data_IF_058426769703
#
_entry.id   IF_058426769703
#
_cell.length_a   1.000
_cell.length_b   1.000
_cell.length_c   1.000
_cell.angle_alpha   90.00
_cell.angle_beta   90.00
_cell.angle_gamma   90.00
#
_symmetry.space_group_name_H-M   'P 1'
#
loop_
_entity.id
_entity.type
_entity.pdbx_description
1 polymer ?
#
# COMPACT_ATOMS: atom_id res chain seq x y z
N UNK A 1 -32.23 2.91 17.15
CA UNK A 1 -32.24 2.39 15.78
C UNK A 1 -31.92 3.96 14.87
N UNK A 2 -31.27 3.93 13.83
CA UNK A 2 -31.10 4.78 13.03
C UNK A 2 -31.22 3.88 11.65
N UNK A 3 -32.58 4.90 10.84
CA UNK A 3 -32.51 4.17 9.78
C UNK A 3 -31.51 4.71 8.24
N UNK A 4 -30.44 3.64 7.85
CA UNK A 4 -29.80 3.99 6.60
C UNK A 4 -30.50 4.03 5.24
N UNK A 5 -31.43 3.49 5.41
CA UNK A 5 -32.33 4.10 3.82
C UNK A 5 -32.26 5.45 3.66
N UNK A 6 -31.85 5.55 2.70
CA UNK A 6 -32.04 6.94 1.98
C UNK A 6 -30.89 8.19 2.47
N UNK A 7 -29.85 7.47 3.52
CA UNK A 7 -28.16 8.22 3.38
C UNK A 7 -27.57 8.15 2.60
N UNK A 8 -27.10 9.67 2.32
CA UNK A 8 -25.51 9.09 1.66
C UNK A 8 -24.63 8.07 2.25
N UNK A 9 -24.01 7.14 1.29
CA UNK A 9 -22.29 6.68 1.81
C UNK A 9 -21.42 7.08 3.40
N UNK A 10 -21.39 8.51 2.78
CA UNK A 10 -20.60 9.05 3.96
C UNK A 10 -21.14 9.20 5.37
N UNK A 11 -22.61 9.54 4.94
CA UNK A 11 -23.03 9.58 6.39
C UNK A 11 -23.49 8.86 7.18
N UNK A 12 -23.80 7.38 6.61
CA UNK A 12 -23.68 5.91 6.94
C UNK A 12 -22.46 5.59 7.55
N UNK A 13 -21.57 5.79 6.61
CA UNK A 13 -20.00 6.02 7.30
C UNK A 13 -20.04 6.12 8.53
N UNK A 14 -20.00 7.81 8.70
CA UNK A 14 -19.98 8.50 9.98
C UNK A 14 -20.80 7.80 11.40
N UNK A 15 -22.40 7.55 11.15
CA UNK A 15 -22.57 6.71 12.08
C UNK A 15 -22.20 5.38 12.31
N UNK A 16 -21.74 5.02 11.37
CA UNK A 16 -21.32 2.87 11.91
C UNK A 16 -19.82 3.27 12.62
N UNK A 17 -18.86 4.39 12.01
CA UNK A 17 -17.94 4.47 12.61
C UNK A 17 -17.39 4.70 14.40
N UNK A 18 -16.57 4.72 14.78
CA UNK A 18 -16.71 4.76 16.52
C UNK A 18 -15.27 4.44 16.77
N UNK A 19 -14.92 4.19 18.20
CA UNK A 19 -14.17 3.87 19.38
C UNK A 19 -13.60 2.83 18.48
N UNK A 20 -12.50 2.13 18.27
CA UNK A 20 -12.35 1.16 18.32
C UNK A 20 -12.68 0.24 19.97
N UNK A 21 -12.91 -1.02 19.67
CA UNK A 21 -13.36 -2.12 20.55
C UNK A 21 -14.58 -1.94 21.61
N UNK A 22 -15.23 -1.17 20.76
CA UNK A 22 -17.13 -0.97 20.84
C UNK A 22 -17.74 -1.26 19.84
N UNK A 23 -18.46 -2.09 20.54
CA UNK A 23 -19.41 -2.73 19.51
C UNK A 23 -20.63 -1.83 18.97
N UNK A 24 -21.08 -2.04 18.00
CA UNK A 24 -22.19 -1.65 16.59
C UNK A 24 -23.24 -2.75 16.51
N UNK A 25 -24.39 -2.22 16.43
CA UNK A 25 -25.35 -3.16 16.22
C UNK A 25 -25.99 -2.88 14.95
N UNK A 26 -26.23 -4.05 13.83
CA UNK A 26 -26.52 -4.12 12.76
C UNK A 26 -27.87 -4.63 12.32
N UNK A 27 -29.00 -4.09 11.77
CA UNK A 27 -30.16 -4.58 11.49
C UNK A 27 -30.03 -4.93 10.06
N UNK A 28 -29.63 -5.98 8.88
CA UNK A 28 -29.78 -5.81 8.02
C UNK A 28 -31.15 -7.18 7.42
N UNK A 29 -31.33 -6.36 6.22
CA UNK A 29 -32.61 -6.78 5.42
C UNK A 29 -31.91 -7.22 4.21
N UNK A 30 -32.22 -8.48 4.21
CA UNK A 30 -31.64 -9.17 2.75
C UNK A 30 -32.48 -9.65 1.82
N UNK A 31 -32.03 -9.25 0.89
CA UNK A 31 -33.14 -10.07 -0.88
C UNK A 31 -33.49 -11.46 -0.56
N UNK A 32 -34.89 -11.98 0.05
CA UNK A 32 -34.42 -13.70 -0.43
C UNK A 32 -34.84 -14.19 1.44
N UNK A 33 -34.35 -13.35 2.33
CA UNK A 33 -34.63 -13.49 3.68
C UNK A 33 -35.53 -13.06 4.15
N UNK A 34 -36.81 -13.92 4.92
CA UNK A 34 -38.18 -13.74 5.55
C UNK A 34 -37.75 -12.33 7.08
N UNK A 35 -36.55 -12.86 7.44
CA UNK A 35 -36.78 -12.45 8.98
C UNK A 35 -35.10 -11.18 9.01
N UNK A 36 -34.93 -9.67 9.61
CA UNK A 36 -33.98 -9.12 9.62
C UNK A 36 -33.11 -10.07 10.28
N UNK A 37 -31.39 -9.67 9.50
CA UNK A 37 -30.69 -10.28 10.40
C UNK A 37 -29.90 -9.22 11.31
N UNK A 38 -30.08 -9.58 12.58
CA UNK A 38 -29.09 -9.04 13.65
C UNK A 38 -27.84 -9.50 13.63
N UNK A 39 -26.85 -8.57 13.63
CA UNK A 39 -25.33 -8.44 13.59
C UNK A 39 -24.66 -7.92 14.66
N UNK A 40 -24.23 -8.08 15.35
CA UNK A 40 -23.44 -7.30 16.28
C UNK A 40 -21.85 -7.48 15.98
N UNK A 41 -20.83 -6.14 15.49
CA UNK A 41 -19.93 -6.32 15.25
C UNK A 41 -18.56 -5.72 16.31
N UNK A 42 -17.83 -5.83 16.58
CA UNK A 42 -16.40 -4.76 17.55
C UNK A 42 -15.79 -4.31 16.65
N UNK A 43 -16.10 -3.20 16.77
CA UNK A 43 -14.98 -1.86 16.14
C UNK A 43 -13.62 -2.20 16.69
N UNK A 44 -12.61 -2.31 15.41
CA UNK A 44 -11.54 -2.32 15.11
C UNK A 44 -10.55 -1.39 14.54
N UNK A 45 -9.57 -0.76 14.81
CA UNK A 45 -8.71 -0.54 13.28
C UNK A 45 -8.10 -1.64 12.29
N UNK A 46 -8.73 -1.25 11.07
CA UNK A 46 -8.89 -1.96 10.18
C UNK A 46 -7.20 -1.55 9.75
N UNK A 47 -6.27 -2.23 9.88
CA UNK A 47 -5.43 -2.42 8.90
C UNK A 47 -5.45 -3.01 7.25
N UNK A 48 -5.94 -1.79 6.86
CA UNK A 48 -5.63 -2.15 5.13
C UNK A 48 -4.17 -2.67 4.59
N UNK A 49 -4.40 -3.43 3.91
CA UNK A 49 -2.85 -4.30 3.34
C UNK A 49 -2.73 -3.70 2.19
N UNK A 50 -1.89 -2.23 2.07
CA UNK A 50 -1.72 -1.91 0.76
C UNK A 50 -1.02 -2.58 -0.28
N UNK A 51 0.05 -3.45 -0.05
CA UNK A 51 0.86 -4.61 -0.50
C UNK A 51 0.24 -5.60 -0.47
N UNK A 52 -0.56 -6.15 -1.94
CA UNK A 52 -0.84 -7.80 -2.20
C UNK A 52 0.29 -8.32 -2.99
N UNK A 53 0.70 -9.24 -3.07
CA UNK A 53 1.66 -10.31 -3.75
C UNK A 53 1.26 -11.87 -3.64
N UNK A 54 1.71 -12.14 -4.97
CA UNK A 54 1.46 -13.31 -4.81
C UNK A 54 2.74 -13.75 -5.92
N UNK A 55 3.49 -15.53 -5.99
CA UNK A 55 4.30 -16.07 -7.09
C UNK A 55 3.35 -16.45 -7.85
N UNK A 56 3.24 -15.90 -9.29
CA UNK A 56 1.97 -16.20 -10.13
C UNK A 56 2.44 -17.05 -10.92
N UNK A 57 4.13 -17.61 -11.08
CA UNK A 57 4.53 -18.58 -12.04
C UNK A 57 5.99 -18.37 -10.57
N UNK A 58 6.67 -19.62 -11.46
CA UNK A 58 8.02 -19.78 -10.64
C UNK A 58 9.09 -18.52 -11.54
N UNK A 59 9.78 -18.14 -10.53
CA UNK A 59 10.41 -17.08 -10.62
C UNK A 59 10.04 -15.44 -10.81
N UNK A 60 8.68 -15.72 -10.99
CA UNK A 60 7.73 -14.43 -11.21
C UNK A 60 7.19 -13.91 -10.85
N UNK A 61 7.25 -12.82 -9.46
CA UNK A 61 6.82 -12.90 -8.13
C UNK A 61 5.71 -11.15 -9.07
N UNK A 62 4.89 -11.44 -8.25
CA UNK A 62 3.13 -10.15 -8.89
C UNK A 62 3.24 -9.06 -7.51
N UNK A 63 3.58 -8.40 -7.40
CA UNK A 63 3.15 -7.69 -6.41
C UNK A 63 2.00 -6.56 -7.01
N UNK A 64 1.30 -6.12 -5.64
CA UNK A 64 0.13 -5.36 -5.93
C UNK A 64 0.40 -4.05 -4.91
N UNK A 65 0.40 -2.76 -5.56
CA UNK A 65 0.18 -1.24 -4.43
C UNK A 65 -1.04 -0.80 -4.66
N UNK A 66 -2.13 -0.76 -3.64
CA UNK A 66 -3.23 0.04 -3.83
C UNK A 66 -3.51 1.29 -3.59
N UNK A 67 -2.49 1.50 -2.33
CA UNK A 67 -2.34 2.93 -2.31
C UNK A 67 -0.87 3.01 -1.61
N UNK A 68 -0.52 4.54 -1.31
CA UNK A 68 0.90 4.44 -0.47
C UNK A 68 0.71 4.87 0.67
N UNK A 69 1.04 4.02 1.66
CA UNK A 69 0.49 3.95 3.46
C UNK A 69 1.81 3.95 3.92
N UNK A 70 2.06 4.45 5.43
CA UNK A 70 2.94 4.49 6.07
C UNK A 70 4.04 3.54 5.98
N UNK A 71 3.19 2.20 6.22
CA UNK A 71 4.44 1.29 6.38
C UNK A 71 4.13 0.12 4.54
N UNK A 72 3.93 0.80 3.68
CA UNK A 72 3.90 0.40 2.38
C UNK A 72 5.47 -0.42 1.86
N UNK A 73 6.30 0.85 1.67
CA UNK A 73 7.92 0.07 2.02
C UNK A 73 7.99 -1.09 2.78
N UNK A 74 8.01 -0.99 3.93
CA UNK A 74 8.49 -2.40 5.05
C UNK A 74 7.48 -3.13 4.40
N UNK A 75 6.37 -3.05 4.22
CA UNK A 75 5.33 -4.54 4.21
C UNK A 75 5.66 -4.85 2.58
N UNK A 76 6.04 -4.03 1.64
CA UNK A 76 6.46 -4.47 -0.02
C UNK A 76 7.82 -5.20 0.26
N UNK A 77 8.86 -4.65 1.45
CA UNK A 77 9.76 -5.54 2.06
C UNK A 77 9.91 -6.90 1.94
N UNK A 78 8.79 -6.91 3.25
CA UNK A 78 8.41 -8.12 3.64
C UNK A 78 7.92 -9.30 2.66
N UNK A 79 7.27 -8.53 1.82
CA UNK A 79 6.23 -9.40 0.57
C UNK A 79 7.42 -10.10 0.01
N UNK A 80 8.93 -9.25 -0.48
CA UNK A 80 9.71 -9.43 -1.71
C UNK A 80 10.56 -10.87 -0.52
N UNK A 81 10.70 -10.89 0.84
CA UNK A 81 11.23 -11.62 1.06
C UNK A 81 10.49 -13.14 1.10
N UNK A 82 9.39 -13.04 1.24
CA UNK A 82 8.30 -13.93 1.79
C UNK A 82 7.99 -14.53 0.03
N UNK A 83 7.94 -13.83 -0.82
CA UNK A 83 8.62 -14.44 -2.41
C UNK A 83 9.57 -15.19 -2.57
N UNK A 84 11.27 -15.04 -2.37
CA UNK A 84 11.80 -15.34 -2.25
C UNK A 84 12.09 -16.55 -1.48
N UNK A 85 11.78 -16.70 -0.38
CA UNK A 85 11.56 -17.62 0.19
C UNK A 85 11.19 -19.39 -0.30
N UNK A 86 9.61 -18.62 -0.74
CA UNK A 86 9.08 -19.23 -1.93
C UNK A 86 9.24 -19.88 -3.08
N UNK A 87 9.98 -18.88 -3.65
CA UNK A 87 10.78 -19.15 -5.02
C UNK A 87 12.03 -20.26 -4.88
N UNK A 88 12.29 -19.85 -3.66
CA UNK A 88 13.81 -21.16 -3.57
C UNK A 88 14.93 -20.61 -4.22
N UNK A 89 15.01 -19.41 -4.98
CA UNK A 89 16.00 -18.83 -5.66
C UNK A 89 15.60 -17.41 -6.01
N UNK A 90 16.85 -16.70 -7.26
CA UNK A 90 16.36 -15.65 -7.82
C UNK A 90 15.10 -15.35 -8.92
N UNK A 91 14.92 -14.53 -8.75
CA UNK A 91 13.57 -13.66 -9.64
C UNK A 91 14.23 -13.65 -11.15
N UNK A 92 13.55 -14.06 -11.85
CA UNK A 92 13.58 -13.80 -13.52
C UNK A 92 13.35 -12.67 -14.39
N UNK A 93 11.96 -12.45 -13.22
CA UNK A 93 11.41 -10.88 -13.80
C UNK A 93 10.10 -10.57 -12.56
N UNK A 94 9.60 -9.63 -12.62
CA UNK A 94 8.75 -8.75 -11.33
C UNK A 94 7.46 -8.04 -12.05
N UNK A 95 6.12 -8.33 -11.67
CA UNK A 95 5.10 -7.13 -12.18
C UNK A 95 5.14 -6.71 -11.08
N UNK A 96 5.52 -5.32 -10.86
CA UNK A 96 4.52 -3.90 -10.39
C UNK A 96 3.63 -3.36 -10.44
N UNK A 97 2.19 -4.22 -9.95
CA UNK A 97 1.06 -3.37 -10.60
C UNK A 97 0.34 -2.09 -9.53
N UNK A 98 0.28 -1.38 -10.12
CA UNK A 98 -0.28 -0.01 -10.04
C UNK A 98 -1.44 1.05 -10.13
N UNK A 99 -1.82 -0.46 -10.71
CA UNK A 99 -3.55 0.40 -11.28
C UNK A 99 -4.46 0.66 -10.40
N UNK A 100 -5.36 1.58 -10.86
CA UNK A 100 -6.09 2.33 -9.38
C UNK A 100 -5.77 2.80 -8.21
N UNK A 101 -4.32 2.85 -8.18
CA UNK A 101 -3.69 3.25 -6.81
C UNK A 101 -3.75 4.79 -7.44
N UNK A 102 -4.58 5.41 -6.43
CA UNK A 102 -4.23 6.99 -6.18
C UNK A 102 -3.15 7.75 -6.08
N UNK A 103 -2.41 7.47 -5.42
CA UNK A 103 -1.51 7.49 -4.97
C UNK A 103 -1.12 7.68 -3.29
N UNK A 104 -0.74 8.72 -2.26
CA UNK A 104 -0.64 8.82 -1.38
C UNK A 104 0.58 9.46 -0.68
N UNK A 105 1.28 9.11 0.53
CA UNK A 105 2.32 9.40 1.01
C UNK A 105 3.67 9.12 -0.18
N UNK A 106 4.52 10.29 -0.15
CA UNK A 106 5.51 10.41 -1.40
C UNK A 106 6.71 9.83 -0.74
N UNK A 107 6.72 9.93 0.89
CA UNK A 107 7.92 8.76 1.50
C UNK A 107 7.68 7.35 1.27
N UNK A 108 6.79 6.92 1.25
CA UNK A 108 6.24 5.55 1.25
C UNK A 108 6.70 5.20 -0.56
N UNK A 109 6.38 6.05 -1.62
CA UNK A 109 6.78 5.70 -2.49
C UNK A 109 8.27 5.96 -3.10
N UNK A 110 8.89 6.65 -2.71
CA UNK A 110 10.61 6.57 -2.25
C UNK A 110 10.29 5.73 -2.15
N UNK A 111 10.22 4.90 -0.74
CA UNK A 111 10.78 3.71 -0.36
C UNK A 111 10.64 2.62 -0.99
N UNK A 112 9.33 2.53 -1.78
CA UNK A 112 8.97 1.48 -2.91
C UNK A 112 9.74 1.86 -4.07
N UNK A 113 10.07 2.48 -4.26
CA UNK A 113 10.97 3.09 -5.45
C UNK A 113 12.89 2.58 -4.85
N UNK A 114 12.77 2.85 -4.10
CA UNK A 114 14.25 2.28 -3.34
C UNK A 114 14.89 1.13 -3.18
N UNK A 115 13.36 0.03 -3.43
CA UNK A 115 13.87 -1.04 -3.67
C UNK A 115 13.96 -1.69 -4.96
N UNK A 116 14.27 -0.92 -5.64
CA UNK A 116 14.18 -1.67 -7.22
C UNK A 116 15.46 -0.41 -7.76
N UNK A 117 15.46 0.41 -7.54
CA UNK A 117 16.92 1.29 -8.38
C UNK A 117 17.83 1.38 -6.78
N UNK A 118 19.28 2.04 -7.28
CA UNK A 118 20.62 2.09 -7.00
C UNK A 118 20.19 3.15 -5.55
N UNK A 119 20.96 2.94 -4.67
CA UNK A 119 21.05 3.78 -3.06
C UNK A 119 21.04 5.44 -3.67
N UNK A 120 20.80 6.38 -3.57
CA UNK A 120 20.92 7.80 -3.78
C UNK A 120 20.43 8.23 -5.23
N UNK A 121 19.77 7.57 -5.58
CA UNK A 121 19.46 7.40 -7.13
C UNK A 121 18.15 8.66 -7.04
N UNK A 122 18.01 9.51 -7.81
CA UNK A 122 16.66 10.99 -8.19
C UNK A 122 15.57 9.68 -8.48
N UNK A 123 14.69 9.81 -6.89
CA UNK A 123 13.10 9.27 -7.23
C UNK A 123 12.22 10.21 -7.87
N UNK A 124 12.12 11.56 -7.51
CA UNK A 124 11.29 12.86 -7.71
C UNK A 124 11.99 13.83 -7.12
N UNK A 125 11.54 14.77 -7.84
CA UNK A 125 12.36 16.56 -7.34
C UNK A 125 10.93 17.18 -7.76
N UNK A 126 10.30 18.14 -6.76
CA UNK A 126 9.45 19.23 -7.14
C UNK A 126 10.47 20.54 -7.70
N UNK A 127 9.26 21.24 -8.49
CA UNK A 127 9.99 22.91 -8.52
C UNK A 127 8.39 23.23 -8.37
N UNK A 128 8.61 25.08 -7.44
CA UNK A 128 7.91 25.49 -7.77
C UNK A 128 8.29 27.42 -7.53
N UNK A 129 7.29 28.09 -7.83
CA UNK A 129 7.64 29.69 -7.95
C UNK A 129 8.67 30.29 -6.52
N UNK A 130 8.17 29.50 -5.79
CA UNK A 130 9.38 29.96 -4.32
C UNK A 130 10.43 29.03 -3.78
N UNK A 131 11.71 29.28 -3.32
CA UNK A 131 13.07 28.41 -3.16
C UNK A 131 12.96 27.50 -2.14
N UNK A 132 11.56 27.33 -1.39
CA UNK A 132 11.22 26.52 -0.46
C UNK A 132 10.19 25.27 -1.06
N UNK A 133 9.56 25.57 -2.15
CA UNK A 133 8.90 24.61 -3.07
C UNK A 133 10.11 23.19 -4.00
N UNK A 134 11.35 23.74 -3.86
CA UNK A 134 12.22 23.33 -4.67
C UNK A 134 12.67 21.60 -3.51
N UNK A 135 12.41 20.83 -4.08
CA UNK A 135 12.78 19.43 -3.20
C UNK A 135 13.20 18.28 -3.76
N UNK A 136 14.20 17.79 -3.43
CA UNK A 136 14.58 16.85 -4.21
C UNK A 136 14.37 15.33 -3.11
N UNK A 137 14.05 13.83 -3.36
CA UNK A 137 14.25 12.75 -2.48
C UNK A 137 14.63 11.62 -3.69
N UNK A 138 15.59 11.33 -3.14
CA UNK A 138 16.62 9.75 -3.41
C UNK A 138 16.10 8.87 -2.68
N UNK A 139 16.56 7.68 -3.43
CA UNK A 139 16.29 6.46 -2.85
C UNK A 139 17.09 6.29 -1.54
N UNK A 140 17.26 7.41 -0.61
CA UNK A 140 18.39 7.50 0.84
C UNK A 140 17.53 6.91 1.69
N UNK A 141 17.45 6.36 2.96
CA UNK A 141 16.59 6.31 4.03
C UNK A 141 16.28 6.93 4.80
N UNK A 142 17.28 8.20 4.77
CA UNK A 142 16.93 9.24 5.16
C UNK A 142 15.52 10.37 4.62
N UNK A 143 14.51 9.29 2.99
CA UNK A 143 13.46 10.40 2.63
C UNK A 143 12.64 9.32 2.56
N UNK A 144 13.05 8.02 3.29
CA UNK A 144 11.60 6.72 3.16
C UNK A 144 11.60 6.59 4.54
N UNK A 145 12.29 6.59 5.34
CA UNK A 145 12.61 5.52 6.57
C UNK A 145 12.83 7.06 7.73
N UNK A 146 11.44 6.89 8.49
CA UNK A 146 11.34 7.90 10.22
C UNK A 146 12.61 7.38 10.88
N UNK A 147 13.27 6.45 10.92
CA UNK A 147 14.44 6.39 11.65
C UNK A 147 15.98 6.65 10.65
N UNK A 148 15.65 7.32 9.52
CA UNK A 148 17.02 7.06 8.72
C UNK A 148 17.48 6.00 8.58
N UNK A 149 18.91 5.60 8.36
CA UNK A 149 19.82 4.46 8.40
C UNK A 149 19.85 3.82 9.07
N UNK A 150 18.98 3.60 10.43
CA UNK A 150 19.24 2.88 11.51
C UNK A 150 17.81 2.09 11.31
N UNK A 151 17.16 2.42 10.80
CA UNK A 151 15.52 2.04 10.40
C UNK A 151 15.22 1.94 9.04
N UNK A 152 16.25 1.53 8.29
CA UNK A 152 16.12 1.36 7.02
C UNK A 152 15.64 -0.31 6.72
N UNK A 153 14.55 -0.54 6.05
CA UNK A 153 13.86 -1.43 5.95
C UNK A 153 14.03 -2.43 4.52
N UNK A 154 14.93 -1.63 4.03
CA UNK A 154 15.27 -2.13 2.44
C UNK A 154 16.77 -2.61 3.13
N UNK A 155 17.55 -2.72 4.08
CA UNK A 155 18.65 -3.28 3.91
C UNK A 155 18.96 -4.46 3.88
N UNK A 156 17.86 -5.23 3.84
CA UNK A 156 18.36 -6.79 3.92
C UNK A 156 17.49 -7.20 2.52
N UNK A 157 17.49 -6.71 1.67
CA UNK A 157 16.61 -7.02 0.72
C UNK A 157 17.66 -7.64 -0.31
N UNK A 158 17.33 -9.37 -1.13
CA UNK A 158 17.86 -9.43 -1.86
C UNK A 158 18.99 -8.54 -3.00
N UNK A 159 20.13 -8.45 -2.69
CA UNK A 159 20.90 -7.48 -3.60
C UNK A 159 20.41 -7.41 -4.99
N UNK A 160 19.98 -9.23 -5.65
CA UNK A 160 19.79 -9.37 -6.76
C UNK A 160 18.54 -8.58 -7.42
N UNK A 161 17.65 -7.93 -6.33
CA UNK A 161 15.96 -7.24 -6.84
C UNK A 161 16.56 -6.32 -7.61
N UNK A 162 17.50 -5.61 -7.44
CA UNK A 162 17.91 -4.22 -8.30
C UNK A 162 18.00 -4.28 -10.07
N UNK A 163 18.54 -5.54 -9.98
CA UNK A 163 19.03 -5.93 -10.96
C UNK A 163 17.52 -6.57 -12.47
N UNK A 164 16.84 -7.24 -11.14
CA UNK A 164 15.65 -8.18 -11.59
C UNK A 164 15.03 -7.18 -12.90
N UNK A 165 14.55 -7.45 -14.09
CA UNK A 165 13.61 -7.39 -15.10
C UNK A 165 12.65 -7.02 -14.24
N UNK A 166 11.74 -6.11 -14.38
CA UNK A 166 10.56 -5.30 -14.01
C UNK A 166 9.50 -4.95 -15.03
N UNK A 167 8.28 -5.32 -14.90
CA UNK A 167 7.14 -4.64 -15.55
C UNK A 167 6.40 -4.16 -14.75
N UNK A 168 5.90 -2.51 -14.99
CA UNK A 168 4.89 -1.88 -13.81
C UNK A 168 3.71 -1.60 -15.14
N UNK A 169 2.50 -1.65 -14.13
CA UNK A 169 1.53 -1.87 -14.93
C UNK A 169 0.83 -0.42 -13.89
N UNK A 170 0.23 0.71 -15.02
CA UNK A 170 -0.51 1.73 -14.81
C UNK A 170 -1.68 1.67 -15.47
N UNK A 171 -2.54 2.59 -15.01
CA UNK A 171 -3.56 3.12 -15.71
C UNK A 171 -4.52 4.63 -14.99
N UNK A 172 -5.38 4.82 -16.07
CA UNK A 172 -5.88 6.09 -15.36
C UNK A 172 -6.43 6.30 -14.05
N UNK A 173 -6.32 5.59 -13.25
CA UNK A 173 -6.47 5.51 -11.92
C UNK A 173 -5.35 5.05 -11.22
N UNK A 174 -4.01 5.53 -11.76
CA UNK A 174 -3.05 5.60 -11.11
C UNK A 174 -2.65 7.04 -10.99
N UNK A 175 -2.38 7.09 -10.06
CA UNK A 175 -2.40 8.95 -9.67
C UNK A 175 -1.36 9.02 -8.65
N UNK A 176 -0.98 10.91 -8.58
CA UNK A 176 0.51 11.53 -7.45
C UNK A 176 1.37 10.45 -7.09
N UNK A 177 1.24 10.40 -6.39
CA UNK A 177 2.78 9.02 -5.83
C UNK A 177 2.92 7.73 -6.09
N UNK A 178 2.03 7.79 -7.63
CA UNK A 178 1.77 6.54 -8.05
C UNK A 178 2.86 6.60 -9.34
#
# INVERSE_FOLDING_TARGET
EKLVKGMSLNDAVKIMRGKPNTPIKLTVLRKGENKPLYITLIRAIIKTQSVKYKLSEPNYPYLRITQFQEHTGEDLAKAIKTLREQNKGPFKGLVLDLRNNPGGLLNAAVGVSGAFIPKDALVVYTEGRTPDAKMQLTANPANYSRGGESADYLKDLPADIKNVPMVVIVNGGSASAS
#
